data_IF_977436633550
#
_entry.id   IF_977436633550
#
_cell.length_a   1.000
_cell.length_b   1.000
_cell.length_c   1.000
_cell.angle_alpha   90.00
_cell.angle_beta   90.00
_cell.angle_gamma   90.00
#
_symmetry.space_group_name_H-M   'P 1'
#
loop_
_entity.id
_entity.type
_entity.pdbx_description
1 polymer ?
#
# COMPACT_ATOMS: atom_id res chain seq x y z
N UNK A 1 0.73 3.88 -26.58
CA UNK A 1 1.24 4.89 -25.40
C UNK A 1 -0.08 6.26 -25.78
N UNK A 2 -1.44 6.12 -25.20
CA UNK A 2 -2.31 7.37 -25.72
C UNK A 2 -1.62 8.62 -25.29
N UNK A 3 -1.38 9.71 -25.84
CA UNK A 3 -1.27 10.65 -25.60
C UNK A 3 -2.40 12.10 -25.96
N UNK A 4 -3.66 11.79 -25.72
CA UNK A 4 -4.58 12.47 -25.45
C UNK A 4 -4.43 12.96 -23.86
N UNK A 5 -4.22 13.76 -22.95
CA UNK A 5 -4.19 14.62 -22.31
C UNK A 5 -5.29 14.52 -21.22
N UNK A 6 -6.23 13.22 -21.29
CA UNK A 6 -7.17 13.17 -20.32
C UNK A 6 -6.32 12.50 -19.28
N UNK A 7 -6.71 12.59 -18.45
CA UNK A 7 -6.44 12.06 -16.79
C UNK A 7 -7.19 10.98 -16.52
N UNK A 8 -6.20 9.69 -16.66
CA UNK A 8 -6.73 8.63 -16.37
C UNK A 8 -7.73 8.27 -15.59
N UNK A 9 -9.07 8.22 -16.10
CA UNK A 9 -10.54 7.94 -15.45
C UNK A 9 -9.99 7.24 -14.06
N UNK A 10 -10.06 7.89 -13.14
CA UNK A 10 -10.53 7.09 -11.72
C UNK A 10 -10.76 6.03 -11.36
N UNK A 11 -10.75 4.93 -10.85
CA UNK A 11 -11.21 4.10 -10.42
C UNK A 11 -12.56 4.38 -9.92
N UNK A 12 -13.84 3.49 -10.39
CA UNK A 12 -15.14 3.85 -10.38
C UNK A 12 -15.70 4.51 -9.12
N UNK A 13 -14.88 3.27 -7.26
CA UNK A 13 -15.31 3.51 -6.29
C UNK A 13 -14.91 5.08 -6.01
N UNK A 14 -13.88 5.83 -6.76
CA UNK A 14 -13.11 7.10 -5.84
C UNK A 14 -14.34 7.86 -6.06
N UNK A 15 -14.95 8.41 -7.15
CA UNK A 15 -15.99 9.00 -7.59
C UNK A 15 -17.29 8.84 -6.84
N UNK A 16 -18.03 7.72 -6.05
CA UNK A 16 -18.45 7.40 -5.14
C UNK A 16 -18.27 7.96 -3.98
N UNK A 17 -16.84 8.02 -3.45
CA UNK A 17 -16.59 8.58 -2.48
C UNK A 17 -16.37 10.51 -2.12
N UNK A 18 -16.30 11.26 -3.46
CA UNK A 18 -16.42 12.59 -3.83
C UNK A 18 -17.94 12.88 -2.65
N UNK A 19 -17.76 13.96 -1.94
CA UNK A 19 -18.52 14.73 -1.20
C UNK A 19 -19.49 13.90 -0.30
N UNK A 20 -18.87 12.50 -0.28
CA UNK A 20 -20.30 11.42 0.41
C UNK A 20 -19.46 10.97 2.00
N UNK A 21 -20.06 11.39 2.98
CA UNK A 21 -19.23 11.14 3.97
C UNK A 21 -19.67 9.72 4.56
N UNK A 22 -20.79 9.25 4.25
CA UNK A 22 -21.01 7.45 4.38
C UNK A 22 -19.92 6.87 3.76
N UNK A 23 -19.59 6.55 2.54
CA UNK A 23 -18.74 6.27 1.59
C UNK A 23 -17.48 6.48 2.23
N UNK A 24 -16.96 7.86 2.51
CA UNK A 24 -15.72 8.30 2.81
C UNK A 24 -15.49 7.33 4.53
N UNK A 25 -16.68 7.40 5.45
CA UNK A 25 -16.44 6.58 6.40
C UNK A 25 -16.02 4.66 6.10
N UNK A 26 -16.75 4.29 5.51
CA UNK A 26 -16.50 3.01 5.03
C UNK A 26 -15.33 2.67 4.18
N UNK A 27 -14.83 3.48 3.86
CA UNK A 27 -13.58 3.62 3.03
C UNK A 27 -12.54 3.94 4.05
N UNK A 28 -12.71 4.60 4.81
CA UNK A 28 -12.02 4.59 6.52
C UNK A 28 -11.49 2.94 7.16
N UNK A 29 -13.12 2.93 7.55
CA UNK A 29 -12.73 1.30 7.99
C UNK A 29 -12.57 0.58 6.98
N UNK A 30 -12.31 0.51 5.82
CA UNK A 30 -11.68 -0.83 4.61
C UNK A 30 -10.30 -0.82 4.94
N UNK A 31 -10.07 0.82 5.07
CA UNK A 31 -8.37 0.62 4.74
C UNK A 31 -7.45 0.22 5.79
N UNK A 32 -8.13 0.99 7.34
CA UNK A 32 -7.41 0.62 8.23
C UNK A 32 -7.50 -0.96 8.56
N UNK A 33 -8.44 -1.41 8.65
CA UNK A 33 -8.75 -2.82 8.79
C UNK A 33 -8.38 -4.13 7.75
N UNK A 34 -8.30 -3.67 6.24
CA UNK A 34 -8.13 -4.66 5.47
C UNK A 34 -6.52 -4.40 5.19
N UNK A 35 -6.52 -2.55 4.28
CA UNK A 35 -5.32 -2.20 4.21
C UNK A 35 -3.88 -2.21 4.97
N UNK A 36 -4.20 -1.37 5.94
CA UNK A 36 -3.12 -1.01 7.32
C UNK A 36 -3.25 -2.40 7.59
N UNK A 37 -3.88 -2.40 8.26
CA UNK A 37 -3.59 -3.93 9.62
C UNK A 37 -3.35 -5.19 8.59
N UNK A 38 -4.48 -5.64 8.14
CA UNK A 38 -4.30 -6.91 6.82
C UNK A 38 -3.48 -7.01 6.10
N UNK A 39 -2.86 -6.24 5.14
CA UNK A 39 -1.84 -6.54 4.43
C UNK A 39 -0.44 -6.74 4.81
N UNK A 40 -0.44 -5.36 6.07
CA UNK A 40 0.67 -5.13 6.83
C UNK A 40 0.99 -6.52 7.45
N UNK A 41 0.39 -7.10 7.99
CA UNK A 41 0.41 -8.59 8.98
C UNK A 41 0.60 -9.70 7.66
N UNK A 42 -0.33 -9.71 6.81
CA UNK A 42 0.55 -10.79 5.67
C UNK A 42 2.03 -10.27 4.64
N UNK A 43 2.04 -9.22 4.63
CA UNK A 43 3.39 -8.89 3.52
C UNK A 43 4.09 -9.01 4.59
N UNK A 44 4.69 -7.75 5.79
CA UNK A 44 5.66 -7.77 6.61
C UNK A 44 5.80 -8.72 7.59
N UNK A 45 4.55 -9.02 8.23
CA UNK A 45 4.66 -9.80 9.29
C UNK A 45 5.20 -10.96 9.14
N UNK A 46 4.33 -11.79 8.36
CA UNK A 46 4.66 -13.04 7.82
C UNK A 46 5.24 -13.45 6.41
N UNK A 47 4.84 -12.98 4.82
CA UNK A 47 5.75 -13.17 4.19
C UNK A 47 7.33 -12.71 4.05
N UNK A 48 7.32 -11.21 4.68
CA UNK A 48 8.55 -10.84 4.59
C UNK A 48 9.88 -11.62 5.94
N UNK A 49 9.11 -12.41 6.57
CA UNK A 49 9.60 -13.37 8.18
C UNK A 49 10.08 -14.51 7.82
N UNK A 50 8.70 -14.96 6.14
CA UNK A 50 9.63 -15.96 5.99
C UNK A 50 10.21 -16.24 4.86
N UNK A 51 10.23 -15.09 4.15
CA UNK A 51 11.41 -14.95 2.70
C UNK A 51 12.92 -14.47 3.81
N UNK A 52 12.82 -13.91 4.89
CA UNK A 52 14.05 -13.90 5.68
C UNK A 52 14.48 -15.11 6.35
N UNK A 53 13.81 -16.48 7.09
CA UNK A 53 13.80 -16.96 7.74
C UNK A 53 15.00 -17.99 6.33
N UNK A 54 14.78 -18.30 5.10
CA UNK A 54 15.68 -18.70 4.19
C UNK A 54 17.34 -18.20 4.70
N UNK A 55 17.30 -16.89 5.01
CA UNK A 55 18.73 -16.41 4.79
C UNK A 55 18.96 -16.23 6.51
N UNK A 56 18.43 -17.35 7.24
CA UNK A 56 19.04 -17.35 8.63
C UNK A 56 18.65 -16.16 9.33
N UNK A 57 17.68 -14.73 8.77
CA UNK A 57 16.93 -13.57 9.31
C UNK A 57 18.02 -12.83 9.37
N UNK A 58 19.05 -12.87 8.50
CA UNK A 58 20.10 -11.75 8.27
C UNK A 58 20.01 -10.70 7.98
N UNK A 59 20.31 -9.63 8.52
CA UNK A 59 19.83 -8.05 7.99
C UNK A 59 19.99 -8.32 5.98
N UNK A 60 20.76 -8.96 5.32
CA UNK A 60 20.65 -9.05 4.17
C UNK A 60 19.37 -9.83 3.59
N UNK A 61 19.14 -10.79 4.13
CA UNK A 61 18.04 -12.10 3.93
C UNK A 61 16.86 -11.54 3.85
N UNK A 62 16.73 -10.14 4.96
CA UNK A 62 15.35 -9.20 5.31
C UNK A 62 15.43 -7.92 4.15
N UNK A 63 17.01 -7.43 3.64
CA UNK A 63 16.84 -6.38 2.27
C UNK A 63 16.03 -7.44 0.82
N UNK A 64 17.10 -8.46 0.69
CA UNK A 64 16.34 -9.20 -0.39
C UNK A 64 15.07 -9.74 -0.54
N UNK A 65 14.48 -9.91 0.96
CA UNK A 65 12.99 -10.29 1.04
C UNK A 65 12.02 -8.87 0.77
N UNK A 66 12.68 -7.99 1.10
CA UNK A 66 11.68 -6.54 1.30
C UNK A 66 11.69 -6.57 -0.55
N UNK A 67 12.51 -6.27 -1.08
CA UNK A 67 12.55 -6.35 -2.29
C UNK A 67 11.66 -7.56 -3.50
N UNK A 68 11.59 -8.61 -2.80
CA UNK A 68 10.96 -9.69 -3.34
C UNK A 68 9.44 -9.55 -3.31
N UNK A 69 9.37 -9.35 -1.51
CA UNK A 69 7.28 -9.42 -1.16
C UNK A 69 6.87 -8.15 -2.01
N UNK A 70 7.82 -6.50 -1.66
CA UNK A 70 7.60 -5.55 -2.90
C UNK A 70 6.70 -5.73 -3.86
N UNK A 71 7.62 -6.52 -5.04
CA UNK A 71 7.49 -6.48 -6.33
C UNK A 71 5.78 -7.66 -5.94
N UNK A 72 5.86 -8.75 -5.11
CA UNK A 72 4.61 -9.47 -5.19
C UNK A 72 3.52 -8.20 -4.75
N UNK A 73 3.52 -7.63 -3.55
CA UNK A 73 3.34 -6.86 -3.55
C UNK A 73 2.59 -5.55 -4.34
N UNK A 74 3.16 -5.28 -4.86
CA UNK A 74 2.60 -4.44 -6.65
C UNK A 74 1.96 -5.01 -7.30
N UNK A 75 2.41 -6.43 -7.56
CA UNK A 75 1.95 -7.65 -8.36
C UNK A 75 0.11 -7.35 -7.64
N UNK A 76 -0.27 -7.48 -6.58
CA UNK A 76 -1.15 -7.95 -5.66
C UNK A 76 -2.32 -6.70 -6.13
N UNK A 77 -1.48 -5.72 -6.14
CA UNK A 77 -2.43 -3.90 -6.91
C UNK A 77 -2.75 -3.85 -8.41
N UNK A 78 -2.48 -5.49 -9.07
CA UNK A 78 -2.90 -5.23 -10.65
C UNK A 78 -3.93 -4.96 -11.51
N UNK A 79 -5.37 -4.55 -10.33
CA UNK A 79 -6.61 -4.31 -10.77
C UNK A 79 -6.61 -2.66 -10.97
N UNK A 80 -5.21 -2.16 -10.00
CA UNK A 80 -5.12 -0.60 -10.47
C UNK A 80 -4.30 -0.23 -11.64
N UNK A 81 -4.42 -1.08 -12.57
CA UNK A 81 -3.47 -0.93 -14.05
C UNK A 81 -2.00 -0.99 -13.64
N UNK A 82 -0.76 -0.71 -14.96
CA UNK A 82 0.74 -1.01 -14.50
C UNK A 82 0.86 0.21 -14.15
N UNK A 83 0.40 1.91 -13.68
CA UNK A 83 0.85 2.25 -12.93
C UNK A 83 0.59 2.01 -11.48
N UNK A 84 -0.54 1.28 -10.89
CA UNK A 84 -0.98 1.23 -9.24
C UNK A 84 0.12 -0.02 -8.90
N UNK A 85 0.44 -0.96 -9.95
CA UNK A 85 1.15 -2.00 -9.79
C UNK A 85 2.60 -1.32 -9.60
N UNK A 86 3.56 -0.27 -10.40
CA UNK A 86 4.39 0.48 -10.01
C UNK A 86 4.72 1.29 -8.46
N UNK A 87 3.53 1.90 -8.30
CA UNK A 87 3.34 2.51 -7.39
C UNK A 87 3.00 2.14 -5.90
N UNK A 88 2.30 1.27 -6.07
CA UNK A 88 2.38 0.04 -5.11
C UNK A 88 3.24 -0.66 -4.36
N UNK A 89 3.99 -1.02 -5.73
CA UNK A 89 5.41 -1.75 -5.20
C UNK A 89 6.03 -0.80 -4.87
N UNK A 90 6.54 0.58 -5.20
CA UNK A 90 7.65 1.39 -4.05
C UNK A 90 6.81 1.58 -3.12
N UNK A 91 5.45 2.01 -2.31
CA UNK A 91 5.08 2.13 -1.29
C UNK A 91 5.66 0.73 -0.69
N UNK A 92 5.30 -0.45 -1.23
CA UNK A 92 6.32 -1.99 -1.08
C UNK A 92 7.53 -1.50 0.04
N UNK A 93 8.61 -1.39 -0.97
CA UNK A 93 10.03 -1.03 -1.00
C UNK A 93 9.65 0.10 0.62
N UNK A 94 9.18 1.14 0.76
CA UNK A 94 9.35 2.12 1.54
C UNK A 94 8.67 1.70 2.75
N UNK A 95 7.91 1.04 2.90
CA UNK A 95 6.97 0.04 3.68
C UNK A 95 8.17 -0.61 4.86
N UNK A 96 8.57 -1.76 3.83
CA UNK A 96 9.64 -2.41 3.88
C UNK A 96 11.06 -2.07 4.63
N UNK A 97 11.23 -1.10 3.99
CA UNK A 97 12.61 -0.04 4.85
C UNK A 97 12.22 0.80 6.19
N UNK A 98 11.01 1.30 6.05
CA UNK A 98 10.67 1.83 6.96
C UNK A 98 10.13 0.76 8.38
N UNK A 99 10.02 -1.09 8.09
CA UNK A 99 10.05 -1.73 9.17
C UNK A 99 11.58 -2.13 9.69
N UNK A 100 12.37 -1.69 8.69
CA UNK A 100 13.62 -2.26 9.13
C UNK A 100 14.35 -1.17 9.89
N UNK A 101 14.35 -0.01 9.49
CA UNK A 101 14.33 1.00 10.14
C UNK A 101 14.01 1.37 11.25
N UNK A 102 12.60 1.18 11.58
CA UNK A 102 11.69 1.04 12.72
C UNK A 102 12.46 -0.29 13.88
N UNK A 103 13.34 -0.82 13.58
CA UNK A 103 13.74 -1.73 14.57
C UNK A 103 12.38 -3.10 14.59
N UNK A 104 12.29 -3.43 13.52
CA UNK A 104 11.03 -4.52 12.55
C UNK A 104 9.71 -4.47 13.52
N UNK A 105 9.70 -3.34 13.49
CA UNK A 105 7.86 -2.66 13.95
C UNK A 105 6.97 -2.71 13.48
N UNK A 106 6.36 -3.48 13.60
CA UNK A 106 4.92 -3.40 12.75
C UNK A 106 4.16 -2.57 12.79
N UNK A 107 3.79 -1.79 14.32
CA UNK A 107 2.93 -1.09 14.56
C UNK A 107 3.18 0.37 13.67
N UNK A 108 4.64 0.33 13.42
CA UNK A 108 5.17 1.79 12.84
C UNK A 108 4.63 1.58 11.21
N UNK A 109 4.51 0.76 10.63
CA UNK A 109 4.32 0.14 9.14
C UNK A 109 2.50 0.54 9.26
N UNK A 110 2.19 -0.28 9.77
CA UNK A 110 0.64 0.13 10.16
C UNK A 110 0.20 1.17 9.94
N UNK A 111 0.16 2.17 10.46
CA UNK A 111 0.16 3.46 11.42
C UNK A 111 0.82 4.46 9.76
N UNK A 112 1.70 4.38 9.54
CA UNK A 112 2.41 4.41 8.36
C UNK A 112 1.64 4.45 6.77
N UNK A 113 1.34 3.34 6.86
CA UNK A 113 -0.14 2.48 5.79
C UNK A 113 -1.04 3.28 5.91
N UNK A 114 -1.80 3.37 7.30
CA UNK A 114 -3.25 3.57 7.67
C UNK A 114 -3.52 5.16 6.89
N UNK A 115 -2.30 6.03 7.64
CA UNK A 115 -1.98 7.37 7.10
C UNK A 115 -2.02 7.89 5.70
N UNK A 116 -1.15 7.22 4.69
CA UNK A 116 -0.99 7.29 3.10
C UNK A 116 -2.33 7.10 2.91
N UNK A 117 -2.98 5.98 3.25
CA UNK A 117 -4.38 5.54 2.62
C UNK A 117 -5.52 6.70 3.31
N UNK A 118 -5.46 7.03 4.33
CA UNK A 118 -6.15 8.21 4.85
C UNK A 118 -6.31 9.30 4.31
N UNK A 119 -4.88 10.22 3.46
CA UNK A 119 -4.66 11.06 2.94
C UNK A 119 -5.38 10.55 1.20
N UNK A 120 -5.20 9.26 0.90
CA UNK A 120 -5.89 9.43 -0.61
C UNK A 120 -7.26 9.21 0.16
N UNK A 121 -7.98 9.09 0.96
CA UNK A 121 -9.63 8.84 1.39
C UNK A 121 -9.59 10.28 1.22
N UNK A 122 -9.19 10.92 1.99
CA UNK A 122 -9.54 12.67 2.39
C UNK A 122 -9.59 13.74 0.38
N UNK A 123 -7.78 13.20 -0.06
CA UNK A 123 -7.83 13.43 -1.65
C UNK A 123 -8.98 13.24 -2.14
N UNK A 124 -9.68 11.98 -2.35
CA UNK A 124 -10.53 11.31 -3.02
C UNK A 124 -12.02 11.94 -2.61
N UNK A 125 -12.70 12.40 -1.24
CA UNK A 125 -13.92 12.75 -1.16
C UNK A 125 -13.82 14.41 -1.17
N UNK A 126 -12.91 15.03 -1.09
CA UNK A 126 -12.10 16.52 -1.87
C UNK A 126 -12.26 16.91 -3.17
N UNK A 127 -11.68 16.00 -3.98
CA UNK A 127 -11.43 15.60 -5.00
C UNK A 127 -10.29 16.76 -5.74
N UNK A 128 -9.38 16.86 -4.67
CA UNK A 128 -8.48 17.67 -5.41
C UNK A 128 -7.65 16.86 -6.38
N UNK A 129 -7.40 15.64 -6.54
CA UNK A 129 -6.18 15.30 -7.27
C UNK A 129 -7.43 14.78 -8.94
N UNK A 130 -8.63 15.60 -8.76
CA UNK A 130 -9.44 15.04 -10.03
C UNK A 130 -8.18 15.84 -11.36
#
# INVERSE_FOLDING_TARGET
LDFSGRRCPRPEIANEITGNVKMALVALLLVWTFAAFGEEISYRGYLLTRAADIGSRSTAAYWLGIVLVSVLFGYGHYYKGASGIIDSGIAGLILGGAYMVAGRNLWACIFAHGFIDTFAVIDAFFGWSK
#
